data_IF_133025659825
#
_entry.id   IF_133025659825
#
_cell.length_a   1.000
_cell.length_b   1.000
_cell.length_c   1.000
_cell.angle_alpha   90.00
_cell.angle_beta   90.00
_cell.angle_gamma   90.00
#
_symmetry.space_group_name_H-M   'P 1'
#
loop_
_entity.id
_entity.type
_entity.pdbx_description
1 polymer ?
#
# COMPACT_ATOMS: atom_id res chain seq x y z
N UNK A 1 -28.15 -13.25 14.29
CA UNK A 1 -27.86 -12.19 14.77
C UNK A 1 -26.60 -12.14 15.34
N UNK A 2 -26.11 -10.86 14.16
CA UNK A 2 -24.59 -10.57 14.40
C UNK A 2 -24.26 -9.74 15.21
N UNK A 3 -22.95 -10.30 15.49
CA UNK A 3 -21.96 -10.16 16.91
C UNK A 3 -21.28 -8.76 16.47
N UNK A 4 -21.87 -7.58 17.36
CA UNK A 4 -21.65 -6.37 17.76
C UNK A 4 -20.50 -5.84 17.95
N UNK A 5 -19.38 -7.45 18.56
CA UNK A 5 -18.44 -6.93 19.32
C UNK A 5 -16.95 -6.64 18.08
N UNK A 6 -17.20 -6.87 16.70
CA UNK A 6 -16.13 -6.28 15.36
C UNK A 6 -15.98 -5.23 15.43
N UNK A 7 -16.92 -4.88 14.96
CA UNK A 7 -17.45 -3.40 14.10
C UNK A 7 -16.57 -2.08 15.56
N UNK A 8 -17.15 -2.30 16.14
CA UNK A 8 -16.63 -1.30 17.27
C UNK A 8 -15.32 -1.05 17.61
N UNK A 9 -14.28 -1.81 17.57
CA UNK A 9 -13.28 -1.78 17.69
C UNK A 9 -12.41 -1.10 16.35
N UNK A 10 -12.80 -1.08 15.14
CA UNK A 10 -12.64 -0.66 13.89
C UNK A 10 -12.94 0.48 13.67
N UNK A 11 -13.95 0.93 14.31
CA UNK A 11 -14.83 2.63 14.79
C UNK A 11 -13.65 3.45 15.10
N UNK A 12 -13.65 2.64 16.83
CA UNK A 12 -12.32 3.39 17.65
C UNK A 12 -10.97 3.54 16.84
N UNK A 13 -10.65 2.37 16.28
CA UNK A 13 -9.29 2.83 15.47
C UNK A 13 -9.54 3.58 14.56
N UNK A 14 -10.34 4.17 13.70
CA UNK A 14 -10.80 5.12 12.20
C UNK A 14 -10.42 6.22 13.45
N UNK A 15 -11.46 6.58 14.28
CA UNK A 15 -11.13 7.74 14.91
C UNK A 15 -10.04 8.50 15.49
N UNK A 16 -9.24 7.66 16.43
CA UNK A 16 -8.10 7.63 17.29
C UNK A 16 -6.49 8.12 15.35
N UNK A 17 -6.91 7.27 14.40
CA UNK A 17 -6.44 7.48 13.68
C UNK A 17 -6.05 9.22 12.98
N UNK A 18 -7.50 9.25 12.78
CA UNK A 18 -7.84 10.59 12.11
C UNK A 18 -7.43 12.08 12.93
N UNK A 19 -7.61 11.49 14.44
CA UNK A 19 -7.33 12.52 15.25
C UNK A 19 -5.95 12.83 15.40
N UNK A 20 -4.94 11.67 14.93
CA UNK A 20 -3.31 11.52 15.21
C UNK A 20 -3.51 12.49 13.68
N UNK A 21 -3.82 11.98 13.16
CA UNK A 21 -3.35 12.69 11.84
C UNK A 21 -3.92 14.00 11.47
N UNK A 22 -4.99 14.88 12.24
CA UNK A 22 -5.31 16.06 12.28
C UNK A 22 -4.23 16.90 13.46
N UNK A 23 -3.44 16.24 14.35
CA UNK A 23 -2.77 16.88 15.70
C UNK A 23 -1.39 17.16 14.86
N UNK A 24 -1.10 15.97 13.94
CA UNK A 24 0.35 16.07 13.48
C UNK A 24 0.74 17.16 12.40
N UNK A 25 1.13 17.69 12.76
CA UNK A 25 1.69 18.94 11.88
C UNK A 25 2.80 18.83 11.01
N UNK A 26 3.31 17.82 10.63
CA UNK A 26 4.51 17.29 9.90
C UNK A 26 3.82 15.65 8.95
N UNK A 27 2.77 15.61 8.89
CA UNK A 27 1.65 14.50 7.64
C UNK A 27 0.95 15.25 6.89
N UNK A 28 1.58 15.54 5.56
CA UNK A 28 0.84 16.50 4.21
C UNK A 28 -0.09 14.78 3.82
N UNK A 29 -1.62 14.90 4.44
CA UNK A 29 -2.54 14.01 3.23
C UNK A 29 -2.88 14.49 1.73
N UNK A 30 -1.96 13.30 1.11
CA UNK A 30 -2.65 13.73 -0.29
C UNK A 30 -3.96 13.21 -0.48
N UNK A 31 -4.72 13.70 -1.35
CA UNK A 31 -5.99 13.65 -1.76
C UNK A 31 -6.22 12.21 -2.37
N UNK A 32 -6.23 11.07 -1.90
CA UNK A 32 -6.24 9.72 -3.07
C UNK A 32 -7.53 9.56 -3.15
N UNK A 33 -7.57 9.36 -4.57
CA UNK A 33 -9.39 8.92 -5.05
C UNK A 33 -9.41 7.37 -4.60
N UNK A 34 -10.97 7.54 -4.00
CA UNK A 34 -11.50 5.97 -3.88
C UNK A 34 -11.08 4.85 -4.51
N UNK A 35 -10.92 3.74 -4.54
CA UNK A 35 -11.05 2.33 -4.72
C UNK A 35 -9.79 2.85 -5.97
N UNK A 36 -8.68 2.87 -5.76
CA UNK A 36 -7.25 3.41 -6.95
C UNK A 36 -5.96 2.53 -5.82
N UNK A 37 -6.27 1.38 -5.84
CA UNK A 37 -5.56 0.20 -4.97
C UNK A 37 -3.83 0.44 -6.36
N UNK A 38 -4.38 0.53 -7.40
CA UNK A 38 -3.66 0.74 -8.92
C UNK A 38 -2.73 1.94 -8.92
N UNK A 39 -3.20 2.83 -7.65
CA UNK A 39 -1.86 3.93 -7.72
C UNK A 39 -1.02 4.19 -6.50
N UNK A 40 -1.83 2.85 -5.57
CA UNK A 40 -0.32 2.62 -4.21
C UNK A 40 0.73 2.36 -4.76
N UNK A 41 1.77 2.83 -4.08
CA UNK A 41 3.22 2.49 -4.20
C UNK A 41 3.45 1.11 -3.51
N UNK A 42 3.04 1.16 -2.50
CA UNK A 42 3.14 0.16 -1.79
C UNK A 42 2.51 -1.56 -2.41
N UNK A 43 1.60 -1.38 -2.99
CA UNK A 43 0.86 -2.33 -3.62
C UNK A 43 1.50 -2.71 -4.81
N UNK A 44 2.00 -2.30 -5.42
CA UNK A 44 3.36 -2.22 -6.38
C UNK A 44 5.03 -2.83 -5.68
N UNK A 45 5.21 -2.48 -4.73
CA UNK A 45 6.41 -3.27 -4.19
C UNK A 45 6.00 -4.14 -3.63
N UNK A 46 4.56 -4.64 -3.13
CA UNK A 46 4.37 -6.03 -2.93
C UNK A 46 3.91 -7.08 -3.42
N UNK A 47 4.14 -6.28 -4.84
CA UNK A 47 3.68 -7.20 -6.52
C UNK A 47 5.40 -7.70 -6.69
N UNK A 48 6.48 -6.86 -6.78
CA UNK A 48 7.72 -7.03 -6.77
C UNK A 48 8.52 -7.82 -5.60
N UNK A 49 7.89 -8.28 -4.41
CA UNK A 49 8.52 -9.22 -3.77
C UNK A 49 7.91 -10.16 -4.32
N UNK A 50 6.34 -10.23 -4.37
CA UNK A 50 5.73 -11.91 -4.27
C UNK A 50 6.41 -12.30 -5.99
N UNK A 51 6.86 -11.45 -6.93
CA UNK A 51 7.33 -11.90 -8.18
C UNK A 51 9.29 -12.80 -7.68
N UNK A 52 9.65 -12.35 -6.89
CA UNK A 52 10.69 -12.28 -6.28
C UNK A 52 10.86 -13.60 -5.25
N UNK A 53 9.54 -14.07 -4.63
CA UNK A 53 9.63 -15.04 -3.23
C UNK A 53 9.91 -15.95 -4.25
N UNK A 54 10.42 -17.03 -4.06
CA UNK A 54 10.13 -18.54 -4.23
C UNK A 54 9.56 -19.36 -3.06
N UNK A 55 8.68 -20.22 -3.68
CA UNK A 55 8.02 -21.13 -2.59
C UNK A 55 8.44 -21.62 -1.52
N UNK A 56 8.39 -21.27 -0.50
CA UNK A 56 8.96 -21.22 1.27
C UNK A 56 8.11 -22.60 1.81
N UNK A 57 8.67 -23.59 2.36
CA UNK A 57 8.46 -24.85 2.87
C UNK A 57 7.53 -24.48 4.02
N UNK A 58 7.88 -23.25 4.87
CA UNK A 58 7.00 -23.25 6.09
C UNK A 58 6.71 -21.47 5.92
N UNK A 59 6.10 -21.51 7.29
CA UNK A 59 5.50 -20.16 7.30
C UNK A 59 6.65 -19.19 7.86
N UNK A 60 7.63 -19.43 8.69
CA UNK A 60 9.27 -18.69 9.44
C UNK A 60 10.17 -18.84 8.25
N UNK A 61 10.38 -19.60 7.03
CA UNK A 61 11.09 -19.29 6.13
C UNK A 61 11.15 -17.97 4.92
N UNK A 62 9.32 -17.93 4.72
CA UNK A 62 8.68 -16.98 4.55
C UNK A 62 8.45 -15.85 5.35
N UNK A 63 8.73 -15.78 6.15
CA UNK A 63 9.17 -14.33 7.04
C UNK A 63 10.49 -13.66 7.14
N UNK A 64 10.90 -14.90 7.34
CA UNK A 64 12.60 -14.49 6.57
C UNK A 64 12.91 -14.13 5.09
N UNK A 65 12.50 -15.06 4.35
CA UNK A 65 12.75 -14.33 2.82
C UNK A 65 12.01 -13.06 2.54
N UNK A 66 10.73 -12.83 3.02
CA UNK A 66 10.13 -11.41 3.32
C UNK A 66 11.38 -10.67 3.79
N UNK A 67 11.54 -10.40 4.76
CA UNK A 67 12.38 -9.78 5.69
C UNK A 67 13.91 -9.54 4.68
N UNK A 68 14.30 -10.32 3.96
CA UNK A 68 15.26 -10.34 3.59
C UNK A 68 15.61 -9.68 2.45
N UNK A 69 14.62 -9.77 1.47
CA UNK A 69 13.82 -9.39 0.43
C UNK A 69 13.75 -7.70 0.44
N UNK A 70 12.95 -7.68 1.51
CA UNK A 70 12.97 -5.94 1.85
C UNK A 70 13.76 -5.29 2.18
N UNK A 71 15.15 -5.67 3.30
CA UNK A 71 16.15 -5.36 3.44
C UNK A 71 17.14 -4.83 2.21
N UNK A 72 16.76 -5.61 1.04
CA UNK A 72 17.99 -5.75 0.14
C UNK A 72 17.66 -4.58 -0.89
N UNK A 73 16.03 -4.82 -0.89
CA UNK A 73 15.62 -4.02 -2.07
C UNK A 73 16.37 -2.63 -2.24
N UNK A 74 16.56 -2.65 -4.02
CA UNK A 74 17.13 -1.19 -4.68
C UNK A 74 16.23 0.09 -4.10
N UNK A 75 16.94 1.14 -3.79
CA UNK A 75 16.32 2.44 -2.93
C UNK A 75 15.91 2.93 -4.88
N UNK A 76 16.01 2.16 -6.06
CA UNK A 76 16.36 3.13 -7.13
C UNK A 76 15.47 2.72 -7.72
N UNK A 77 14.56 1.30 -7.51
CA UNK A 77 13.17 0.86 -7.79
C UNK A 77 12.10 1.81 -6.87
N UNK A 78 12.34 1.94 -5.79
CA UNK A 78 11.41 2.96 -4.62
C UNK A 78 11.62 4.23 -5.35
N UNK A 79 12.54 4.67 -5.90
CA UNK A 79 12.53 6.00 -6.40
C UNK A 79 12.06 6.01 -7.95
N UNK A 80 11.93 5.30 -8.49
CA UNK A 80 11.54 5.07 -10.23
C UNK A 80 10.35 4.91 -9.95
N UNK A 81 9.06 3.97 -8.96
CA UNK A 81 7.87 4.00 -8.38
C UNK A 81 7.66 5.54 -8.26
N UNK A 82 8.31 6.26 -7.20
CA UNK A 82 7.79 7.69 -7.27
C UNK A 82 7.48 8.73 -8.26
N UNK A 83 8.88 8.51 -9.11
CA UNK A 83 8.76 9.55 -10.77
C UNK A 83 8.05 8.88 -11.05
N UNK A 84 7.69 7.77 -11.49
CA UNK A 84 6.13 7.22 -12.07
C UNK A 84 4.86 7.48 -11.70
N UNK A 85 4.75 8.05 -10.37
CA UNK A 85 3.09 8.10 -9.99
C UNK A 85 2.68 9.04 -10.89
N UNK A 86 3.42 10.56 -11.10
CA UNK A 86 2.83 11.53 -12.27
C UNK A 86 1.87 10.65 -13.35
N UNK A 87 2.75 9.84 -13.91
CA UNK A 87 2.23 9.31 -15.08
C UNK A 87 1.17 8.43 -15.15
N UNK A 88 0.93 7.69 -14.12
CA UNK A 88 -0.18 6.67 -13.20
C UNK A 88 -1.37 7.40 -12.97
N UNK A 89 -1.21 8.52 -11.97
CA UNK A 89 -2.26 9.51 -12.39
C UNK A 89 -2.82 9.60 -13.27
N UNK A 90 -2.21 9.84 -14.41
CA UNK A 90 -2.91 10.61 -15.66
C UNK A 90 -3.76 9.44 -16.27
N UNK A 91 -2.95 8.18 -16.46
CA UNK A 91 -3.31 7.20 -17.09
C UNK A 91 -4.94 6.60 -16.21
N UNK A 92 -4.44 6.72 -14.87
CA UNK A 92 -6.03 6.41 -13.90
C UNK A 92 -7.08 7.40 -14.34
N UNK A 93 -6.90 8.28 -14.54
CA UNK A 93 -7.81 9.60 -15.09
C UNK A 93 -8.38 9.17 -16.71
N UNK A 94 -7.24 8.65 -17.37
CA UNK A 94 -7.99 8.62 -18.89
C UNK A 94 -8.45 7.39 -18.93
N UNK A 95 -8.65 6.18 -18.27
CA UNK A 95 -9.12 5.23 -17.78
C UNK A 95 -10.26 5.72 -17.06
N UNK A 96 -10.60 6.97 -16.84
CA UNK A 96 -12.04 6.93 -16.18
C UNK A 96 -12.23 6.78 -14.98
N UNK A 97 -11.03 6.45 -14.26
CA UNK A 97 -10.96 5.63 -12.61
C UNK A 97 -10.83 4.33 -12.54
N UNK A 98 -10.97 3.66 -13.88
CA UNK A 98 -10.56 2.20 -13.98
C UNK A 98 -9.47 1.41 -14.07
N UNK A 99 -9.08 0.26 -13.88
CA UNK A 99 -8.05 -0.62 -13.89
C UNK A 99 -7.34 -0.15 -14.69
N UNK A 100 -6.26 0.70 -14.47
CA UNK A 100 -4.94 1.35 -15.44
C UNK A 100 -3.72 0.20 -15.48
N UNK A 101 -3.68 -0.07 -16.47
CA UNK A 101 -2.37 -1.38 -16.96
C UNK A 101 -0.90 -0.65 -16.75
N UNK A 102 -0.28 -0.44 -15.99
CA UNK A 102 1.14 -0.20 -15.88
C UNK A 102 2.18 -1.51 -15.96
#
# INVERSE_FOLDING_TARGET
MVSQGQVSSKIKLVRIQQEFLKTSYVIFRLPWPARTPDLSPVEYMWDELKRQMSSCPSVHDLELAVQDLWTHMPQDNIRCLINSMPDRVVTCIAAGGGPARY
#
